data_IF_014710349322
#
_entry.id   IF_014710349322
#
_cell.length_a   1.000
_cell.length_b   1.000
_cell.length_c   1.000
_cell.angle_alpha   90.00
_cell.angle_beta   90.00
_cell.angle_gamma   90.00
#
_symmetry.space_group_name_H-M   'P 1'
#
loop_
_entity.id
_entity.type
_entity.pdbx_description
1 polymer ?
#
# COMPACT_ATOMS: atom_id res chain seq x y z
N UNK A 1 -14.62 -17.99 5.17
CA UNK A 1 -13.19 -16.93 4.40
C UNK A 1 -11.96 -17.17 4.72
N UNK A 2 -10.91 -17.98 4.22
CA UNK A 2 -10.01 -18.32 4.53
C UNK A 2 -8.94 -17.53 3.52
N UNK A 3 -8.18 -16.47 4.04
CA UNK A 3 -7.56 -15.47 3.50
C UNK A 3 -6.00 -16.18 3.92
N UNK A 4 -5.74 -16.36 2.46
CA UNK A 4 -3.93 -16.82 1.82
C UNK A 4 -3.65 -15.85 1.48
N UNK A 5 -2.38 -15.79 3.28
CA UNK A 5 -1.53 -14.48 3.24
C UNK A 5 0.05 -15.45 2.58
N UNK A 6 0.41 -14.16 1.15
CA UNK A 6 1.22 -14.44 1.51
C UNK A 6 2.41 -13.01 1.87
N UNK A 7 3.41 -12.96 2.52
CA UNK A 7 4.16 -11.61 2.75
C UNK A 7 5.20 -11.90 1.45
N UNK A 8 5.10 -10.60 0.81
CA UNK A 8 6.10 -10.36 -0.11
C UNK A 8 7.48 -9.24 0.88
N UNK A 9 8.21 -9.90 1.26
CA UNK A 9 8.88 -9.04 1.38
C UNK A 9 10.18 -8.33 0.56
N UNK A 10 10.28 -7.47 -0.29
CA UNK A 10 10.67 -6.64 -1.13
C UNK A 10 10.64 -5.18 -0.47
N UNK A 11 12.08 -4.24 -0.09
CA UNK A 11 12.59 -2.74 -0.37
C UNK A 11 11.52 -1.84 -0.33
N UNK A 12 10.89 -2.22 1.49
CA UNK A 12 10.43 -0.97 1.62
C UNK A 12 10.84 -0.68 3.30
N UNK A 13 11.41 0.35 3.75
CA UNK A 13 11.87 -0.05 5.18
C UNK A 13 10.68 -0.06 6.25
N UNK A 14 9.95 -1.23 6.03
CA UNK A 14 8.57 -1.73 6.82
C UNK A 14 8.12 -3.14 6.62
N UNK A 15 6.99 -3.47 7.36
CA UNK A 15 6.78 -4.58 6.63
C UNK A 15 5.48 -4.55 5.78
N UNK A 16 5.74 -5.49 4.97
CA UNK A 16 4.80 -5.52 3.70
C UNK A 16 3.98 -6.35 3.73
N UNK A 17 2.49 -6.42 3.52
CA UNK A 17 1.50 -7.36 3.67
C UNK A 17 0.21 -7.34 2.28
N UNK A 18 0.50 -8.47 1.76
CA UNK A 18 -0.14 -8.85 0.78
C UNK A 18 -1.65 -9.11 1.23
N UNK A 19 -2.71 -8.93 1.05
CA UNK A 19 -3.89 -10.31 0.96
C UNK A 19 -4.78 -9.39 -0.06
N UNK A 20 -5.21 -11.37 -0.46
CA UNK A 20 -6.28 -11.37 -1.40
C UNK A 20 -7.61 -11.44 -1.62
N UNK A 21 -8.20 -10.27 -1.33
CA UNK A 21 -10.15 -10.38 -1.33
C UNK A 21 -10.70 -10.67 -2.82
N UNK A 22 -12.03 -11.12 -2.43
CA UNK A 22 -12.62 -11.25 -3.82
C UNK A 22 -12.71 -10.41 -5.05
N UNK A 23 -12.55 -9.27 -4.09
CA UNK A 23 -12.73 -7.71 -5.03
C UNK A 23 -11.41 -7.29 -5.83
N UNK A 24 -9.75 -7.75 -5.19
CA UNK A 24 -8.98 -7.80 -5.47
C UNK A 24 -8.03 -7.89 -4.13
N UNK A 25 -6.97 -7.52 -4.95
CA UNK A 25 -5.67 -7.62 -3.86
C UNK A 25 -5.33 -6.16 -3.07
N UNK A 26 -5.19 -6.28 -2.10
CA UNK A 26 -5.00 -5.33 -1.16
C UNK A 26 -3.38 -5.55 -0.76
N UNK A 27 -2.52 -4.16 -1.18
CA UNK A 27 -1.15 -4.55 -0.11
C UNK A 27 -0.69 -3.19 0.71
N UNK A 28 -0.55 -3.48 1.76
CA UNK A 28 -0.61 -2.76 3.34
C UNK A 28 0.73 -2.66 3.37
N UNK A 29 1.29 -1.81 3.55
CA UNK A 29 2.97 -0.84 4.12
C UNK A 29 2.66 -0.47 5.24
N UNK A 30 3.17 -0.91 6.49
CA UNK A 30 3.60 0.13 7.47
C UNK A 30 4.79 0.94 7.44
N UNK A 31 4.94 2.17 7.14
CA UNK A 31 5.88 3.36 7.58
C UNK A 31 6.25 3.92 8.66
N UNK A 32 5.47 3.28 10.09
CA UNK A 32 6.27 3.49 12.07
C UNK A 32 4.88 4.81 11.55
N UNK A 33 4.54 5.22 13.30
CA UNK A 33 3.61 5.93 13.94
C UNK A 33 4.00 7.27 12.86
N UNK A 34 2.64 7.61 12.41
CA UNK A 34 2.73 9.10 11.81
C UNK A 34 1.48 9.48 11.25
N UNK A 35 1.01 10.18 11.69
CA UNK A 35 -0.29 10.79 10.50
C UNK A 35 -0.02 11.46 9.21
N UNK A 36 -0.84 11.49 7.86
CA UNK A 36 -0.39 11.66 6.74
C UNK A 36 -1.72 11.19 6.10
N UNK A 37 -1.30 11.25 4.37
CA UNK A 37 -2.01 10.77 3.70
C UNK A 37 -1.60 10.12 2.43
N UNK A 38 -2.00 9.23 2.15
CA UNK A 38 -1.34 8.57 0.79
C UNK A 38 -1.99 8.33 -0.64
N UNK A 39 -1.63 9.10 -2.06
CA UNK A 39 -2.29 9.00 -2.76
C UNK A 39 -1.49 8.09 -3.72
N UNK A 40 -2.47 8.03 -5.16
CA UNK A 40 -1.57 7.71 -6.36
C UNK A 40 -1.47 8.61 -7.02
N UNK A 41 -0.09 8.77 -8.02
CA UNK A 41 -0.29 9.80 -9.14
C UNK A 41 0.89 9.19 -10.15
N UNK A 42 0.58 9.26 -11.19
CA UNK A 42 1.23 8.33 -12.49
C UNK A 42 2.04 7.27 -12.14
N UNK A 43 1.34 6.20 -10.92
CA UNK A 43 1.80 4.85 -10.95
C UNK A 43 2.62 5.35 -10.11
N UNK A 44 2.98 5.86 -8.86
CA UNK A 44 3.48 6.58 -7.80
C UNK A 44 3.14 6.68 -6.53
N UNK A 45 3.16 5.87 -5.66
CA UNK A 45 2.00 5.81 -4.11
C UNK A 45 3.12 6.93 -3.68
N UNK A 46 2.33 8.36 -3.28
CA UNK A 46 2.98 9.52 -2.74
C UNK A 46 2.69 9.10 -1.18
N UNK A 47 3.54 9.33 -0.07
CA UNK A 47 2.99 9.22 1.20
C UNK A 47 3.37 10.49 1.65
N UNK A 48 2.40 11.43 2.01
CA UNK A 48 2.98 12.80 2.93
C UNK A 48 2.29 12.41 4.16
N UNK A 49 3.31 12.64 5.25
CA UNK A 49 3.22 13.02 6.66
C UNK A 49 4.24 14.53 7.32
N UNK A 50 4.00 15.38 8.62
CA UNK A 50 4.87 16.23 8.87
C UNK A 50 6.34 15.54 9.03
N UNK A 51 6.90 14.36 9.21
CA UNK A 51 7.86 14.20 8.70
C UNK A 51 8.75 14.10 7.47
N UNK A 52 7.94 14.33 6.12
CA UNK A 52 8.11 14.67 4.90
C UNK A 52 7.50 13.93 3.76
N UNK A 53 7.85 13.78 2.66
CA UNK A 53 7.27 13.10 1.67
C UNK A 53 8.10 11.49 1.40
N UNK A 54 7.76 10.45 1.00
CA UNK A 54 8.04 9.50 0.58
C UNK A 54 7.02 9.34 -0.44
N UNK A 55 7.83 8.52 -1.24
CA UNK A 55 7.49 8.21 -3.08
C UNK A 55 7.71 6.39 -3.38
N UNK A 56 6.92 5.61 -3.96
CA UNK A 56 7.48 4.43 -4.20
C UNK A 56 7.07 4.03 -5.18
N UNK A 57 7.38 3.41 -6.45
CA UNK A 57 6.61 2.27 -7.29
C UNK A 57 5.10 1.99 -6.83
N UNK A 58 4.09 1.78 -7.86
CA UNK A 58 2.59 1.67 -7.27
C UNK A 58 2.69 0.10 -7.41
N UNK A 59 2.17 -0.61 -6.99
CA UNK A 59 1.94 -1.99 -7.72
C UNK A 59 1.12 -1.94 -9.11
N UNK A 60 1.59 -2.83 -9.73
CA UNK A 60 0.64 -3.29 -10.96
C UNK A 60 -0.61 -3.15 -10.83
N UNK A 61 -1.43 -2.45 -11.57
CA UNK A 61 -2.87 -2.60 -11.10
C UNK A 61 -3.72 -1.39 -9.83
N UNK A 62 -2.90 -0.45 -9.52
CA UNK A 62 -2.99 -0.27 -8.47
C UNK A 62 -4.03 0.89 -8.56
N UNK A 63 -5.38 0.87 -7.99
CA UNK A 63 -6.56 2.09 -8.36
C UNK A 63 -6.47 3.25 -7.10
N UNK A 64 -6.27 2.49 -6.27
CA UNK A 64 -6.45 3.49 -4.42
C UNK A 64 -5.42 3.23 -3.79
N UNK A 65 -4.55 4.25 -3.20
CA UNK A 65 -3.93 4.19 -1.78
C UNK A 65 -4.84 5.14 -0.75
N UNK A 66 -4.55 4.50 0.30
CA UNK A 66 -5.55 5.19 1.74
C UNK A 66 -4.46 4.80 2.98
N UNK A 67 -4.29 6.03 3.92
CA UNK A 67 -3.67 5.58 5.24
C UNK A 67 -4.28 6.13 6.21
N UNK A 68 -3.76 5.04 7.46
CA UNK A 68 -4.41 5.34 8.39
C UNK A 68 -3.53 4.95 9.82
N UNK A 69 -2.79 5.98 10.73
CA UNK A 69 -2.19 6.01 11.76
C UNK A 69 -0.84 4.92 11.20
N UNK A 70 -0.04 5.31 9.94
CA UNK A 70 1.34 4.96 9.79
C UNK A 70 0.96 3.67 8.93
N UNK A 71 -0.18 3.38 8.70
CA UNK A 71 -0.51 2.00 7.48
C UNK A 71 -0.88 2.42 6.58
N UNK A 72 -0.21 1.63 5.24
CA UNK A 72 -0.39 2.64 4.33
C UNK A 72 -1.69 1.15 3.50
N UNK A 73 -2.37 1.25 2.73
CA UNK A 73 -2.97 0.30 2.60
C UNK A 73 -3.50 0.87 0.69
N UNK A 74 -3.09 -0.29 -0.16
CA UNK A 74 -3.26 -0.17 -1.52
C UNK A 74 -4.26 -1.45 -1.90
N UNK A 75 -5.23 -0.58 -2.63
CA UNK A 75 -6.40 -1.84 -3.26
C UNK A 75 -5.62 -1.74 -5.24
N UNK A 76 -5.86 -2.73 -5.20
CA UNK A 76 -5.29 -3.07 -6.78
C UNK A 76 -6.68 -3.61 -7.35
N UNK A 77 -6.99 -3.49 -9.01
CA UNK A 77 -7.93 -4.21 -9.54
C UNK A 77 -7.29 -5.22 -10.38
N UNK A 78 -7.74 -6.36 -10.13
CA UNK A 78 -6.96 -7.61 -11.14
C UNK A 78 -7.03 -6.73 -12.75
N UNK A 79 -6.06 -6.77 -13.30
CA UNK A 79 -6.02 -6.32 -14.60
C UNK A 79 -6.66 -7.74 -15.53
N UNK A 80 -8.04 -7.43 -15.88
CA UNK A 80 -8.66 -8.05 -17.04
C UNK A 80 -8.01 -9.05 -18.29
#
# INVERSE_FOLDING_TARGET
MESNLRSVREAVDGLVCRYDYDDGPVIVADIGPADGHAEIVDGTVVVVTDGGHREFDAPAGAARAVMNNGVVTIETEDPA
#
